data_IF_497165501463
#
_entry.id   IF_497165501463
#
_cell.length_a   1.000
_cell.length_b   1.000
_cell.length_c   1.000
_cell.angle_alpha   90.00
_cell.angle_beta   90.00
_cell.angle_gamma   90.00
#
_symmetry.space_group_name_H-M   'P 1'
#
loop_
_entity.id
_entity.type
_entity.pdbx_description
1 polymer ?
#
# COMPACT_ATOMS: atom_id res chain seq x y z
N UNK A 1 14.73 -6.79 -5.97
CA UNK A 1 16.53 -6.26 -6.08
C UNK A 1 17.37 -6.49 -5.17
N UNK A 2 18.26 -6.11 -5.46
CA UNK A 2 19.21 -6.02 -4.29
C UNK A 2 19.16 -4.41 -4.16
N UNK A 3 19.15 -3.87 -2.91
CA UNK A 3 19.67 -2.49 -2.07
C UNK A 3 20.46 -1.81 -3.08
N UNK A 4 20.98 -0.63 -2.77
CA UNK A 4 22.46 0.12 -2.66
C UNK A 4 22.50 -0.38 -1.78
N UNK A 5 22.07 -0.85 -0.59
CA UNK A 5 22.74 -1.54 0.81
C UNK A 5 22.89 -2.49 0.99
N UNK A 6 22.86 -3.13 -0.11
CA UNK A 6 23.18 -5.07 -0.68
C UNK A 6 21.40 -5.51 0.39
N UNK A 7 21.88 -6.76 0.87
CA UNK A 7 21.09 -7.66 1.75
C UNK A 7 21.41 -7.24 3.47
N UNK A 8 20.73 -7.21 4.53
CA UNK A 8 18.94 -7.93 3.86
C UNK A 8 18.62 -6.44 3.37
N UNK A 9 17.65 -6.20 2.55
CA UNK A 9 16.74 -5.18 2.34
C UNK A 9 16.03 -4.25 3.31
N UNK A 10 15.43 -3.40 2.94
CA UNK A 10 14.18 -2.81 3.59
C UNK A 10 12.90 -3.50 4.02
N UNK A 11 12.84 -4.14 3.21
CA UNK A 11 11.83 -4.85 3.26
C UNK A 11 12.19 -6.42 4.48
N UNK A 12 13.34 -7.25 4.57
CA UNK A 12 13.88 -8.07 4.95
C UNK A 12 14.44 -7.50 6.78
N UNK A 13 14.33 -6.12 6.25
CA UNK A 13 14.51 -5.18 7.89
C UNK A 13 13.59 -5.04 8.78
N UNK A 14 12.32 -4.87 7.99
CA UNK A 14 11.12 -4.73 8.92
C UNK A 14 10.47 -5.63 9.44
N UNK A 15 10.51 -6.75 7.95
CA UNK A 15 9.81 -8.63 8.28
C UNK A 15 10.38 -9.06 9.85
N UNK A 16 11.97 -8.39 9.99
CA UNK A 16 12.88 -9.03 11.28
C UNK A 16 12.54 -8.18 12.61
N UNK A 17 11.94 -7.25 12.26
CA UNK A 17 11.60 -6.45 13.46
C UNK A 17 10.35 -6.58 13.74
N UNK A 18 9.14 -6.45 12.79
CA UNK A 18 7.71 -7.01 13.15
C UNK A 18 7.89 -8.54 14.18
N UNK A 19 9.00 -9.32 13.54
CA UNK A 19 8.76 -10.51 14.15
C UNK A 19 9.51 -10.83 15.61
N UNK A 20 10.32 -9.77 15.82
CA UNK A 20 10.30 -9.65 17.35
C UNK A 20 9.64 -8.83 18.26
N UNK A 21 8.50 -8.55 17.59
CA UNK A 21 7.84 -7.48 18.53
C UNK A 21 6.22 -8.67 18.53
N UNK A 22 6.01 -9.17 17.60
CA UNK A 22 5.31 -10.56 17.55
C UNK A 22 5.34 -11.15 18.47
N UNK A 23 6.74 -11.94 18.73
CA UNK A 23 7.32 -12.75 19.52
C UNK A 23 7.78 -12.22 20.86
N UNK A 24 8.66 -12.13 21.16
CA UNK A 24 9.33 -11.39 21.99
C UNK A 24 8.92 -10.51 22.76
N UNK A 25 8.77 -9.49 22.42
CA UNK A 25 8.08 -8.77 23.16
C UNK A 25 6.86 -8.76 23.36
N UNK A 26 5.96 -9.55 22.54
CA UNK A 26 4.46 -9.45 23.02
C UNK A 26 4.65 -10.66 24.12
N UNK A 27 5.10 -11.46 24.24
CA UNK A 27 5.59 -12.66 25.14
C UNK A 27 5.68 -11.78 26.34
N UNK A 28 6.91 -10.68 26.52
CA UNK A 28 7.04 -10.15 27.68
C UNK A 28 6.00 -9.11 27.94
N UNK A 29 5.46 -8.11 27.51
CA UNK A 29 4.58 -7.78 27.97
C UNK A 29 2.69 -7.64 28.08
N UNK A 30 2.36 -6.87 29.01
CA UNK A 30 0.50 -7.19 29.08
C UNK A 30 -0.11 -6.17 28.77
N UNK A 31 -1.09 -5.86 28.95
CA UNK A 31 -2.25 -4.88 28.70
C UNK A 31 -2.08 -3.83 27.85
N UNK A 32 -2.14 -2.37 28.13
CA UNK A 32 -1.86 -1.72 26.93
C UNK A 32 -0.80 -1.84 26.01
N UNK A 33 0.67 -1.92 26.52
CA UNK A 33 1.71 -2.62 25.97
C UNK A 33 1.84 -3.40 25.19
N UNK A 34 1.02 -4.34 25.58
CA UNK A 34 1.08 -5.99 24.40
C UNK A 34 -0.18 -5.56 23.34
N UNK A 35 -0.89 -4.55 23.50
CA UNK A 35 -1.99 -4.36 22.23
C UNK A 35 -1.08 -3.41 21.68
N UNK A 36 0.09 -2.61 22.07
CA UNK A 36 0.48 -1.18 21.76
C UNK A 36 1.50 -2.15 20.61
N UNK A 37 2.14 -3.41 20.76
CA UNK A 37 2.98 -4.29 20.31
C UNK A 37 2.33 -4.48 19.24
N UNK A 38 1.04 -5.03 19.44
CA UNK A 38 0.58 -5.92 18.07
C UNK A 38 -0.33 -4.58 16.94
N UNK A 39 -0.62 -3.49 17.39
CA UNK A 39 -0.51 -2.40 16.49
C UNK A 39 0.76 -2.07 15.61
N UNK A 40 1.68 -2.17 16.08
CA UNK A 40 2.99 -1.75 15.36
C UNK A 40 3.30 -3.05 14.32
N UNK A 41 3.26 -3.98 15.23
CA UNK A 41 3.65 -5.39 14.30
C UNK A 41 2.73 -5.36 12.87
N UNK A 42 1.71 -4.70 12.80
CA UNK A 42 0.34 -4.76 11.80
C UNK A 42 1.01 -3.36 11.11
N UNK A 43 1.80 -2.67 11.51
CA UNK A 43 1.79 -1.29 11.03
C UNK A 43 3.27 -1.92 10.11
N UNK A 44 4.19 -2.23 10.81
CA UNK A 44 5.22 -2.46 10.07
C UNK A 44 5.51 -3.99 8.90
N UNK A 45 3.82 -4.92 9.21
CA UNK A 45 3.76 -5.43 7.99
C UNK A 45 2.80 -5.22 6.89
N UNK A 46 2.35 -3.94 6.79
CA UNK A 46 1.99 -2.93 5.64
C UNK A 46 2.98 -2.20 5.44
N UNK A 47 4.16 -1.90 6.00
CA UNK A 47 5.28 -1.41 5.71
C UNK A 47 5.86 -2.40 5.01
N UNK A 48 5.98 -3.62 5.09
CA UNK A 48 6.78 -4.59 4.50
C UNK A 48 6.39 -4.97 3.28
N UNK A 49 4.83 -4.72 3.14
CA UNK A 49 4.33 -5.15 2.17
C UNK A 49 4.43 -4.00 0.94
N UNK A 50 3.84 -2.44 1.28
CA UNK A 50 4.66 -1.64 0.11
C UNK A 50 6.03 -1.64 -0.10
N UNK A 51 6.78 -1.56 0.86
CA UNK A 51 8.26 -2.03 0.08
C UNK A 51 8.85 -3.53 -0.97
N UNK A 52 7.79 -4.41 -0.54
CA UNK A 52 7.87 -5.21 -1.78
C UNK A 52 6.89 -5.27 -2.68
N UNK A 53 6.07 -4.19 -3.09
CA UNK A 53 5.28 -3.45 -4.22
C UNK A 53 6.01 -3.52 -5.25
N UNK A 54 7.12 -4.09 -5.70
CA UNK A 54 7.99 -3.40 -7.02
C UNK A 54 6.68 -2.89 -8.78
N UNK A 55 5.23 -3.41 -8.35
CA UNK A 55 4.43 -3.11 -9.63
C UNK A 55 3.55 -1.95 -9.44
N UNK A 56 3.93 -0.38 -9.62
CA UNK A 56 3.58 0.27 -9.90
C UNK A 56 2.31 0.35 -11.29
N UNK A 57 3.18 -0.68 -11.74
CA UNK A 57 2.75 -0.65 -14.15
C UNK A 57 1.29 -0.78 -13.97
N UNK A 58 0.27 -1.28 -13.56
CA UNK A 58 -0.65 -1.36 -13.62
C UNK A 58 -1.70 0.64 -13.13
N UNK A 59 -0.94 0.64 -12.11
CA UNK A 59 -1.25 1.83 -11.60
C UNK A 59 -1.12 3.24 -12.70
N UNK A 60 0.47 2.75 -13.39
CA UNK A 60 0.87 4.13 -14.34
C UNK A 60 -0.18 3.95 -15.55
N UNK A 61 -0.16 3.00 -16.12
CA UNK A 61 -1.33 2.31 -17.30
C UNK A 61 -2.24 2.41 -16.89
N UNK A 62 -2.78 2.30 -16.00
CA UNK A 62 -4.48 3.08 -16.07
C UNK A 62 -4.78 4.89 -15.86
N UNK A 63 -3.19 5.35 -15.28
CA UNK A 63 -3.29 6.61 -15.07
C UNK A 63 -2.66 7.42 -16.77
N UNK A 64 -2.26 6.72 -17.45
CA UNK A 64 -1.65 7.00 -19.06
C UNK A 64 -2.63 6.60 -20.13
N UNK A 65 -3.61 5.80 -19.98
CA UNK A 65 -4.96 5.86 -20.49
C UNK A 65 -5.66 6.52 -20.41
N UNK A 66 -5.84 7.47 -19.31
CA UNK A 66 -6.52 8.28 -19.27
C UNK A 66 -5.81 9.64 -19.53
N UNK A 67 -4.66 9.56 -20.01
CA UNK A 67 -3.74 10.96 -20.33
C UNK A 67 -2.97 11.82 -19.55
N UNK A 68 -3.31 11.05 -17.97
CA UNK A 68 -2.68 11.35 -16.48
C UNK A 68 -1.08 10.97 -16.37
N UNK A 69 -0.22 11.66 -16.02
CA UNK A 69 1.40 11.22 -16.04
C UNK A 69 1.29 10.79 -14.48
N UNK A 70 0.71 11.53 -13.52
CA UNK A 70 0.50 10.87 -12.11
C UNK A 70 -0.75 11.19 -11.57
N UNK A 71 -1.30 10.86 -10.43
CA UNK A 71 -2.32 10.91 -9.75
C UNK A 71 -2.59 12.34 -9.39
N UNK A 72 -1.70 13.35 -9.17
CA UNK A 72 -1.52 15.10 -9.22
C UNK A 72 -2.70 15.55 -10.09
N UNK A 73 -2.06 15.19 -11.37
CA UNK A 73 -2.87 15.69 -12.11
C UNK A 73 -4.20 15.50 -12.65
N UNK A 74 -4.19 14.04 -12.38
CA UNK A 74 -5.81 13.55 -12.37
C UNK A 74 -6.35 14.58 -11.50
N UNK A 75 -6.71 14.00 -9.53
CA UNK A 75 -7.02 15.04 -9.49
C UNK A 75 -7.17 16.67 -9.42
N UNK A 76 -6.38 17.18 -9.99
CA UNK A 76 -6.97 18.69 -10.74
C UNK A 76 -7.66 18.57 -11.63
N UNK A 77 -7.16 17.69 -12.44
CA UNK A 77 -8.39 17.75 -13.96
C UNK A 77 -10.09 17.28 -12.95
N UNK A 78 -10.20 16.50 -12.19
CA UNK A 78 -11.14 16.03 -11.30
C UNK A 78 -11.82 17.54 -10.99
N UNK A 79 -11.10 18.21 -10.56
CA UNK A 79 -11.53 19.10 -9.46
C UNK A 79 -12.15 20.48 -10.15
N UNK A 80 -11.50 20.23 -11.68
CA UNK A 80 -11.45 21.81 -12.00
C UNK A 80 -13.04 20.96 -13.32
N UNK A 81 -13.81 19.72 -13.11
CA UNK A 81 -15.06 19.23 -13.83
C UNK A 81 -14.53 19.12 -15.76
N UNK A 82 -13.13 18.83 -15.31
CA UNK A 82 -12.43 18.64 -17.06
C UNK A 82 -13.00 17.15 -17.43
N UNK A 83 -13.42 15.95 -16.83
CA UNK A 83 -13.30 14.82 -16.74
C UNK A 83 -14.62 14.81 -16.09
N UNK A 84 -16.00 15.30 -16.10
CA UNK A 84 -17.35 14.96 -15.93
C UNK A 84 -18.31 14.44 -16.93
N UNK A 85 -17.91 14.36 -18.39
CA UNK A 85 -18.20 13.65 -19.22
C UNK A 85 -17.68 12.53 -19.11
N UNK A 86 -16.82 12.33 -19.12
CA UNK A 86 -15.90 10.68 -19.06
C UNK A 86 -16.00 10.19 -17.82
N UNK A 87 -16.90 9.92 -16.70
CA UNK A 87 -17.25 8.90 -16.01
C UNK A 87 -17.04 7.45 -15.98
N UNK A 88 -17.38 7.20 -17.13
CA UNK A 88 -16.78 5.91 -17.66
C UNK A 88 -15.61 5.33 -17.71
N UNK A 89 -15.05 6.25 -18.38
CA UNK A 89 -13.26 5.76 -17.90
C UNK A 89 -12.49 6.16 -16.85
N UNK A 90 -12.66 7.15 -16.07
CA UNK A 90 -12.40 7.67 -14.64
C UNK A 90 -12.79 6.42 -13.90
N UNK A 91 -14.01 5.89 -13.44
CA UNK A 91 -14.46 5.08 -12.71
C UNK A 91 -13.75 3.85 -12.60
N UNK A 92 -13.14 3.03 -13.67
CA UNK A 92 -12.40 2.16 -13.94
C UNK A 92 -10.87 2.28 -13.45
N UNK A 93 -10.73 3.56 -13.83
CA UNK A 93 -8.69 4.41 -13.32
C UNK A 93 -9.35 4.17 -11.54
N UNK A 94 -10.05 4.80 -11.71
CA UNK A 94 -9.77 5.26 -9.79
C UNK A 94 -10.15 3.67 -8.96
N UNK A 95 -11.02 2.51 -9.37
CA UNK A 95 -11.08 1.29 -8.81
C UNK A 95 -9.47 0.60 -9.06
N UNK A 96 -8.48 0.65 -10.37
CA UNK A 96 -7.79 0.22 -10.40
C UNK A 96 -6.27 0.76 -9.35
N UNK A 97 -6.49 2.27 -8.90
CA UNK A 97 -5.54 2.67 -7.75
C UNK A 97 -5.93 2.28 -6.74
N UNK A 98 -7.55 2.28 -6.42
CA UNK A 98 -7.91 1.86 -4.72
C UNK A 98 -7.33 0.28 -4.53
N UNK A 99 -7.81 -0.04 -5.58
CA UNK A 99 -7.50 -2.04 -5.77
C UNK A 99 -6.01 -2.02 -5.20
N UNK A 100 -5.42 -1.28 -5.70
CA UNK A 100 -3.94 -1.71 -5.66
C UNK A 100 -3.47 -0.92 -4.31
N UNK A 101 -4.17 0.08 -3.68
CA UNK A 101 -3.88 0.61 -2.49
C UNK A 101 -4.08 -0.45 -1.04
N UNK A 102 -5.55 -0.82 -1.46
CA UNK A 102 -6.36 -2.05 -0.68
C UNK A 102 -5.45 -2.97 -0.35
N UNK A 103 -5.01 -4.24 -1.62
CA UNK A 103 -3.67 -5.07 -1.87
C UNK A 103 -2.63 -4.79 -0.41
N UNK A 104 -2.34 -3.50 -0.68
CA UNK A 104 -1.28 -3.26 0.14
C UNK A 104 -1.83 -3.33 1.91
N UNK A 105 -2.62 -2.11 1.91
CA UNK A 105 -3.38 -2.04 3.39
C UNK A 105 -3.92 -2.84 4.20
N UNK A 106 -4.80 -3.73 3.71
CA UNK A 106 -6.21 -4.47 3.76
C UNK A 106 -6.17 -5.77 2.45
N UNK A 107 -4.80 -6.79 3.01
CA UNK A 107 -5.17 -7.44 1.90
C UNK A 107 -6.50 -8.29 2.09
N UNK A 108 -7.46 -8.73 0.85
CA UNK A 108 -8.60 -9.07 1.20
C UNK A 108 -9.58 -8.89 1.20
N UNK A 109 -9.97 -7.37 1.45
CA UNK A 109 -11.25 -6.54 1.48
C UNK A 109 -11.79 -6.98 0.15
N UNK A 110 -11.67 -6.95 -0.76
CA UNK A 110 -12.32 -6.98 -2.15
C UNK A 110 -12.84 -7.81 -2.58
N UNK A 111 -12.03 -9.08 -1.58
CA UNK A 111 -12.06 -10.72 -1.88
C UNK A 111 -14.14 -10.76 -1.44
N UNK A 112 -14.75 -10.82 -2.28
CA UNK A 112 -16.76 -11.05 -1.28
C UNK A 112 -16.39 -12.54 -0.85
N UNK A 113 -17.08 -12.61 0.15
CA UNK A 113 -17.23 -13.74 0.94
C UNK A 113 -18.21 -14.63 0.22
#
# INVERSE_FOLDING_TARGET
MTSLYGRPTAAELVAAVANFLDTDVRAATEGQVSFHTRVAVNVLRTVERELRNESADEVTAALGELGFADETELAAAIRAGELDKRADEVLPCLRTLVRHRLAVNHPGYDETT
#
